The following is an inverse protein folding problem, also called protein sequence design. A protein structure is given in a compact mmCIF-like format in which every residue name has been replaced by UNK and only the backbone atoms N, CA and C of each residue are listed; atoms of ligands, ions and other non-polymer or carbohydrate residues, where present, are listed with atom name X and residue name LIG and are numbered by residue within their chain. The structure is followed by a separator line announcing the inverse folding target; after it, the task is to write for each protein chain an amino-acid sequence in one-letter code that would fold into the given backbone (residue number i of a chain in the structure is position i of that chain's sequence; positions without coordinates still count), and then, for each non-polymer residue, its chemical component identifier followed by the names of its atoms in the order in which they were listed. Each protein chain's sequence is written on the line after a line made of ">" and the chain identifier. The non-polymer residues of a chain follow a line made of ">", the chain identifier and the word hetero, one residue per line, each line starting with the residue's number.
data_IF_075696968582
#
_entry.id   IF_075696968582
#
_cell.length_a   1.000
_cell.length_b   1.000
_cell.length_c   1.000
_cell.angle_alpha   90.00
_cell.angle_beta   90.00
_cell.angle_gamma   90.00
#
_symmetry.space_group_name_H-M   'P 1'
#
loop_
_entity.id
_entity.type
_entity.pdbx_description
1 polymer ?
#
# COMPACT_ATOMS: atom_id res chain seq x y z
N UNK A 1 6.55 -3.28 3.29
CA UNK A 1 7.54 -2.33 3.55
C UNK A 1 7.03 -1.17 2.44
N UNK A 2 6.95 0.08 2.82
CA UNK A 2 6.85 1.07 1.55
C UNK A 2 8.23 1.46 1.77
N UNK A 3 8.41 1.78 0.42
CA UNK A 3 10.07 2.65 -0.26
C UNK A 3 9.89 3.99 -0.65
N UNK A 4 10.00 5.08 -0.53
CA UNK A 4 9.89 6.65 -1.28
C UNK A 4 10.93 6.46 -2.04
N UNK A 5 10.54 7.15 -3.25
CA UNK A 5 11.12 7.70 -4.49
C UNK A 5 11.25 9.01 -4.84
N UNK A 6 11.39 10.03 -5.52
CA UNK A 6 11.89 10.82 -5.89
C UNK A 6 11.65 11.14 -7.63
N UNK A 7 10.78 11.89 -8.47
CA UNK A 7 10.51 11.84 -9.28
C UNK A 7 10.70 13.60 -10.51
N UNK A 8 11.97 13.77 -11.12
CA UNK A 8 11.55 14.60 -12.12
C UNK A 8 11.74 14.12 -13.38
N UNK A 9 10.80 14.64 -14.08
CA UNK A 9 10.50 14.07 -15.18
C UNK A 9 10.66 15.44 -16.64
N UNK A 10 11.74 15.31 -17.46
CA UNK A 10 11.65 15.88 -18.69
C UNK A 10 10.71 15.49 -19.85
N UNK A 11 9.93 16.25 -20.54
CA UNK A 11 9.51 16.70 -21.90
C UNK A 11 8.54 14.85 -22.70
N UNK A 12 7.52 15.23 -22.65
CA UNK A 12 6.88 14.19 -24.03
C UNK A 12 7.99 14.45 -24.81
N UNK A 13 7.93 12.84 -25.85
CA UNK A 13 8.41 12.61 -27.35
C UNK A 13 7.93 10.84 -27.37
N UNK A 14 7.25 11.26 -28.73
CA UNK A 14 6.43 9.83 -29.32
C UNK A 14 7.54 9.11 -29.75
N UNK A 15 6.93 7.42 -29.95
CA UNK A 15 7.95 6.31 -30.16
C UNK A 15 8.16 6.03 -31.74
N UNK A 16 9.00 6.23 -32.52
CA UNK A 16 9.34 5.15 -33.62
C UNK A 16 10.07 4.42 -33.73
N UNK A 17 9.93 2.80 -34.02
CA UNK A 17 10.54 1.32 -34.05
C UNK A 17 11.90 1.07 -34.76
N UNK A 18 13.24 1.86 -34.68
CA UNK A 18 14.24 1.43 -35.57
C UNK A 18 15.28 1.80 -34.13
N UNK A 19 16.52 1.22 -34.94
CA UNK A 19 17.95 0.56 -33.69
C UNK A 19 18.33 2.26 -32.59
N UNK A 20 17.85 3.04 -33.20
CA UNK A 20 16.97 4.47 -32.45
C UNK A 20 16.45 4.62 -30.78
N UNK A 21 15.85 3.56 -30.80
CA UNK A 21 14.96 3.02 -29.74
C UNK A 21 16.00 2.75 -28.54
N UNK A 22 17.16 1.96 -28.96
CA UNK A 22 18.13 1.31 -27.56
C UNK A 22 18.95 2.74 -27.41
N UNK A 23 19.20 3.87 -28.21
CA UNK A 23 19.83 4.88 -27.72
C UNK A 23 18.81 6.00 -26.91
N UNK A 24 17.83 5.80 -27.49
CA UNK A 24 16.69 6.80 -26.56
C UNK A 24 16.08 6.06 -25.34
N UNK A 25 16.47 4.67 -25.04
CA UNK A 25 16.30 4.25 -23.54
C UNK A 25 17.59 4.18 -23.06
N UNK A 26 18.71 4.34 -23.65
CA UNK A 26 20.50 4.17 -23.08
C UNK A 26 20.33 6.10 -22.65
N UNK A 27 19.50 7.14 -23.27
CA UNK A 27 19.28 8.44 -22.85
C UNK A 27 18.42 8.82 -21.91
N UNK A 28 17.30 8.13 -22.22
CA UNK A 28 15.75 8.80 -21.41
C UNK A 28 16.51 7.56 -19.74
N UNK A 29 17.20 6.62 -19.75
CA UNK A 29 17.98 6.30 -18.50
C UNK A 29 18.86 6.91 -17.92
N UNK A 30 20.06 7.35 -18.96
CA UNK A 30 21.27 8.45 -18.76
C UNK A 30 20.33 9.76 -17.86
N UNK A 31 20.61 9.26 -16.71
CA UNK A 31 20.00 10.51 -15.51
C UNK A 31 18.94 10.33 -14.84
N UNK A 32 18.10 9.52 -14.96
CA UNK A 32 17.27 9.20 -13.80
C UNK A 32 17.41 8.36 -12.47
N UNK A 33 18.14 9.60 -11.99
CA UNK A 33 18.27 9.18 -10.59
C UNK A 33 17.32 8.79 -9.44
N UNK A 34 17.38 8.09 -8.45
CA UNK A 34 16.73 8.12 -7.57
C UNK A 34 17.05 7.88 -6.40
N UNK A 35 16.63 8.50 -5.67
CA UNK A 35 16.45 8.46 -3.90
C UNK A 35 15.69 7.24 -3.15
N UNK A 36 16.11 6.42 -2.27
CA UNK A 36 15.42 5.50 -2.08
C UNK A 36 15.51 5.80 -0.20
N UNK A 37 14.58 5.80 0.35
CA UNK A 37 14.13 6.03 1.79
C UNK A 37 13.00 5.21 2.31
N UNK A 38 13.99 4.01 3.21
CA UNK A 38 12.61 3.18 4.16
C UNK A 38 12.01 3.96 5.26
N UNK A 39 10.56 3.64 5.43
CA UNK A 39 9.96 4.07 6.65
C UNK A 39 9.45 2.77 7.04
N UNK A 40 9.46 2.87 8.26
CA UNK A 40 8.54 1.60 9.47
C UNK A 40 7.92 2.55 10.42
N UNK A 41 6.26 2.43 10.41
CA UNK A 41 5.97 2.90 11.61
C UNK A 41 5.28 1.51 12.27
N UNK A 42 5.38 1.67 13.55
CA UNK A 42 5.27 1.38 15.15
C UNK A 42 4.19 1.03 15.41
N UNK A 43 2.89 0.66 15.77
CA UNK A 43 2.06 0.60 16.65
C UNK A 43 2.40 0.52 17.96
N UNK A 44 3.05 0.12 18.37
CA UNK A 44 3.73 0.23 19.63
C UNK A 44 3.21 -0.93 20.51
N UNK A 45 2.95 -2.22 19.64
CA UNK A 45 2.43 -3.75 20.03
C UNK A 45 3.61 -4.82 20.29
N UNK A 46 3.64 -5.15 21.25
CA UNK A 46 5.07 -6.28 22.06
C UNK A 46 5.50 -7.25 21.83
N UNK A 47 4.73 -7.45 19.96
CA UNK A 47 5.05 -8.27 19.09
C UNK A 47 5.21 -8.22 17.97
N UNK A 48 5.63 -6.81 17.51
CA UNK A 48 6.75 -6.18 16.44
C UNK A 48 7.60 -5.61 16.38
N UNK A 49 8.92 -6.63 16.02
CA UNK A 49 10.46 -5.80 16.53
C UNK A 49 10.72 -5.46 14.83
N UNK A 50 10.98 -4.36 14.42
CA UNK A 50 11.79 -4.02 13.73
C UNK A 50 13.40 -4.40 13.84
N UNK A 51 14.13 -4.40 14.79
CA UNK A 51 15.03 -4.43 14.66
C UNK A 51 16.06 -5.26 13.35
N UNK A 52 15.52 -6.10 12.72
CA UNK A 52 16.15 -6.63 11.88
C UNK A 52 16.35 -5.81 10.66
N UNK A 53 15.67 -4.81 10.83
CA UNK A 53 15.93 -4.22 8.93
C UNK A 53 16.99 -3.11 9.55
N UNK A 54 17.17 -2.89 10.37
CA UNK A 54 18.20 -1.60 11.06
C UNK A 54 19.16 -2.00 10.47
N UNK A 55 19.88 -3.01 10.53
CA UNK A 55 20.90 -3.42 9.67
C UNK A 55 21.23 -3.67 8.30
N UNK A 56 19.83 -4.34 7.63
CA UNK A 56 19.95 -4.42 6.66
C UNK A 56 19.86 -3.51 5.59
N UNK A 57 19.02 -2.46 5.82
CA UNK A 57 18.73 -1.24 5.47
C UNK A 57 20.68 -0.13 5.38
N UNK A 58 21.32 -0.12 6.37
CA UNK A 58 22.18 0.30 6.51
C UNK A 58 22.96 0.30 5.89
N UNK A 59 23.44 -1.74 5.69
CA UNK A 59 24.18 -2.30 4.64
C UNK A 59 23.90 -1.62 3.05
N UNK A 60 22.67 -1.52 2.93
CA UNK A 60 22.62 -1.21 1.49
C UNK A 60 22.69 0.67 1.41
N UNK A 61 22.99 0.61 2.31
CA UNK A 61 23.29 2.48 2.32
C UNK A 61 21.69 3.37 1.89
N UNK A 62 20.84 2.53 2.82
CA UNK A 62 19.12 3.22 2.20
C UNK A 62 18.74 3.64 4.07
N UNK A 63 18.46 5.30 4.10
CA UNK A 63 17.99 6.13 5.27
C UNK A 63 16.85 5.39 5.71
N UNK A 64 16.66 4.83 6.65
CA UNK A 64 15.77 4.40 7.68
C UNK A 64 15.12 5.40 8.64
N UNK A 65 14.29 5.43 8.53
CA UNK A 65 13.42 6.28 9.07
C UNK A 65 12.29 5.53 10.27
N UNK A 66 12.28 5.88 11.94
CA UNK A 66 11.40 5.00 12.18
C UNK A 66 10.75 5.83 12.86
N UNK A 67 9.43 5.22 13.09
CA UNK A 67 8.23 6.05 13.53
C UNK A 67 7.59 5.53 14.67
N UNK A 68 7.17 6.08 15.78
CA UNK A 68 6.15 5.26 16.97
C UNK A 68 4.71 5.72 17.09
N UNK A 69 4.24 4.89 16.98
CA UNK A 69 2.50 5.63 17.64
C UNK A 69 1.98 5.29 18.49
N UNK A 70 1.34 5.09 19.54
CA UNK A 70 0.71 4.25 20.28
C UNK A 70 -0.76 4.10 19.77
N UNK A 71 -0.75 3.09 18.52
CA UNK A 71 -1.95 3.44 18.08
C UNK A 71 -3.49 2.37 18.16
N UNK A 72 -2.96 1.22 19.34
CA UNK A 72 -3.97 0.70 19.70
C UNK A 72 -4.63 1.61 21.46
N UNK A 73 -4.16 2.07 21.99
CA UNK A 73 -4.37 2.50 23.49
C UNK A 73 -5.32 4.14 22.39
N UNK A 74 -4.99 4.74 21.70
CA UNK A 74 -5.60 5.66 21.04
C UNK A 74 -6.92 5.28 19.91
N UNK A 75 -7.00 3.34 19.40
CA UNK A 75 -8.27 3.55 19.49
C UNK A 75 -8.97 3.07 20.57
N UNK A 76 -8.61 2.76 21.83
CA UNK A 76 -9.06 2.34 23.22
C UNK A 76 -9.51 4.00 23.42
N UNK A 77 -9.36 4.64 23.51
CA UNK A 77 -10.12 5.99 23.99
C UNK A 77 -11.04 6.74 23.00
N UNK A 78 -11.36 6.26 21.68
CA UNK A 78 -12.31 7.25 20.96
C UNK A 78 -13.72 6.78 21.71
N UNK A 79 -14.29 7.80 22.20
CA UNK A 79 -15.67 8.12 21.99
C UNK A 79 -16.16 7.44 20.99
N UNK A 80 -17.70 6.07 21.24
CA UNK A 80 -18.04 5.21 20.47
C UNK A 80 -17.71 4.30 20.10
N UNK A 81 -15.98 4.28 20.51
CA UNK A 81 -15.51 3.01 19.96
C UNK A 81 -15.04 2.39 18.99
N UNK A 82 -14.49 1.90 18.47
CA UNK A 82 -13.40 1.44 17.12
C UNK A 82 -14.45 0.47 16.23
N UNK A 83 -15.18 0.47 15.59
CA UNK A 83 -15.96 -0.35 14.98
C UNK A 83 -14.50 -1.54 14.27
N UNK A 84 -13.62 -1.25 13.96
CA UNK A 84 -12.57 -1.80 13.52
C UNK A 84 -11.19 -1.55 13.72
N UNK A 85 -10.63 -2.13 14.47
CA UNK A 85 -8.89 -1.75 15.11
C UNK A 85 -8.39 -1.76 13.65
N UNK A 86 -8.25 -2.59 13.14
CA UNK A 86 -7.29 -3.22 11.78
C UNK A 86 -7.42 -2.27 10.83
N UNK A 87 -8.90 -1.25 10.19
CA UNK A 87 -9.33 -0.28 9.80
C UNK A 87 -8.62 0.88 10.02
N UNK A 88 -8.66 1.08 11.31
CA UNK A 88 -8.45 2.27 12.10
C UNK A 88 -6.78 2.21 11.83
N UNK A 89 -6.09 1.31 12.59
CA UNK A 89 -4.50 1.49 12.28
C UNK A 89 -4.72 1.55 10.68
N UNK A 90 -4.76 0.75 10.14
CA UNK A 90 -4.37 1.21 8.62
C UNK A 90 -4.45 2.70 8.28
N UNK A 91 -5.27 3.78 8.45
CA UNK A 91 -5.60 5.04 8.49
C UNK A 91 -4.44 5.73 8.99
N UNK A 92 -4.74 5.43 10.42
CA UNK A 92 -3.02 5.99 11.41
C UNK A 92 -1.59 5.55 10.87
N UNK A 93 -1.56 4.75 10.07
CA UNK A 93 -0.33 4.44 9.82
C UNK A 93 0.37 5.32 8.27
N UNK A 94 -0.70 4.93 7.88
CA UNK A 94 -0.80 5.83 6.34
C UNK A 94 -0.23 7.25 6.25
N UNK A 95 -1.13 7.86 7.56
CA UNK A 95 -0.53 9.45 7.56
C UNK A 95 0.29 9.44 8.38
N UNK A 96 0.87 8.79 9.36
CA UNK A 96 2.47 8.80 9.61
C UNK A 96 3.33 8.62 8.15
N UNK A 97 3.35 8.09 7.78
CA UNK A 97 4.13 7.32 6.68
C UNK A 97 3.41 8.94 5.34
N UNK A 98 2.89 9.00 5.12
CA UNK A 98 2.56 10.21 4.52
C UNK A 98 2.99 11.77 5.25
N UNK A 99 2.91 11.91 6.18
CA UNK A 99 4.23 12.95 7.17
C UNK A 99 5.31 12.72 6.96
N UNK A 100 6.03 11.31 6.84
CA UNK A 100 7.55 11.11 6.73
C UNK A 100 7.80 11.76 5.91
N UNK A 101 7.41 10.84 4.37
CA UNK A 101 7.76 11.50 3.31
C UNK A 101 8.02 13.08 3.36
N UNK A 102 6.63 13.95 3.43
CA UNK A 102 6.39 15.04 3.15
C UNK A 102 8.25 16.00 3.80
N UNK A 103 7.87 15.38 5.55
CA UNK A 103 9.38 15.99 5.96
C UNK A 103 10.30 15.85 5.53
N UNK A 104 11.13 14.62 4.77
CA UNK A 104 12.25 14.40 4.02
C UNK A 104 12.05 14.76 3.15
N UNK A 105 11.01 15.29 2.76
CA UNK A 105 11.24 15.91 0.71
C UNK A 105 10.86 14.75 -0.22
N UNK A 106 10.41 13.30 0.04
CA UNK A 106 10.06 12.49 -0.90
C UNK A 106 8.59 12.95 -1.74
N UNK A 107 9.01 12.54 -3.02
CA UNK A 107 7.65 12.74 -3.80
C UNK A 107 7.06 11.06 -4.50
N UNK A 108 7.73 10.45 -4.44
CA UNK A 108 6.65 9.04 -4.49
C UNK A 108 6.93 8.24 -3.07
N UNK A 109 5.68 7.47 -2.92
CA UNK A 109 5.62 6.75 -2.11
C UNK A 109 5.32 5.10 -3.04
N UNK A 110 6.02 4.22 -2.67
CA UNK A 110 5.80 2.82 -3.24
C UNK A 110 4.96 2.13 -1.39
N UNK A 111 4.16 1.69 -1.77
CA UNK A 111 3.57 0.54 -0.91
C UNK A 111 3.66 -0.80 -1.53
N UNK A 112 4.40 -1.72 -0.30
CA UNK A 112 4.10 -3.00 -0.99
C UNK A 112 3.20 -3.88 -0.83
N UNK A 113 2.41 -3.64 -1.24
CA UNK A 113 0.84 -4.51 -1.59
C UNK A 113 1.16 -5.25 -2.44
N UNK A 114 0.65 -6.37 -2.98
CA UNK A 114 0.80 -7.52 -4.02
C UNK A 114 -1.05 -7.86 -4.38
N UNK A 115 -0.84 -8.69 -5.20
CA UNK A 115 -2.31 -8.94 -6.09
C UNK A 115 -2.87 -9.76 -5.01
N UNK A 116 -3.03 -10.61 -3.94
CA UNK A 116 -3.70 -10.98 -2.99
C UNK A 116 -4.07 -9.96 -2.09
N UNK A 117 -3.76 -9.05 -1.84
CA UNK A 117 -4.42 -7.60 -1.25
C UNK A 117 -5.21 -7.04 -1.60
N UNK A 118 -4.98 -7.01 -2.93
CA UNK A 118 -5.76 -6.27 -3.92
C UNK A 118 -7.24 -7.20 -4.20
N UNK A 119 -6.96 -8.58 -4.43
CA UNK A 119 -8.49 -9.26 -4.68
C UNK A 119 -9.12 -9.37 -3.14
N UNK A 120 -8.51 -9.15 -1.81
CA UNK A 120 -9.22 -9.14 -0.42
C UNK A 120 -9.93 -8.01 -0.62
N UNK A 121 -9.02 -6.57 -0.56
CA UNK A 121 -9.69 -5.44 -1.03
C UNK A 121 -10.85 -5.65 -2.13
N UNK A 122 -11.00 -6.28 -2.85
CA UNK A 122 -12.20 -6.44 -4.26
C UNK A 122 -13.05 -7.32 -3.39
N UNK A 123 -12.95 -8.04 -2.65
CA UNK A 123 -13.99 -9.02 -2.06
C UNK A 123 -14.57 -8.14 -1.19
N UNK A 124 -13.69 -7.30 -0.17
CA UNK A 124 -14.57 -6.34 0.89
C UNK A 124 -15.35 -5.74 0.35
N UNK A 125 -14.77 -4.90 -0.93
CA UNK A 125 -15.79 -3.83 -1.40
C UNK A 125 -16.78 -4.11 -2.01
N UNK A 126 -16.84 -5.58 -2.59
CA UNK A 126 -17.98 -6.15 -3.55
C UNK A 126 -19.04 -6.74 -2.03
N UNK A 127 -18.62 -7.21 -1.10
CA UNK A 127 -19.20 -8.43 -0.07
C UNK A 127 -20.27 -7.64 0.92
N UNK A 128 -18.83 -6.59 1.31
CA UNK A 128 -19.73 -5.57 2.58
C UNK A 128 -20.42 -4.36 1.79
N UNK A 129 -19.67 -3.76 0.65
CA UNK A 129 -20.19 -2.69 0.57
C UNK A 129 -20.91 -2.40 -0.56
N UNK A 130 -21.29 -3.25 -1.43
CA UNK A 130 -21.50 -3.51 -2.99
C UNK A 130 -21.17 -2.61 -3.97
N UNK A 131 -19.76 -2.38 -3.90
CA UNK A 131 -18.87 -1.25 -4.77
C UNK A 131 -17.97 -2.47 -5.49
N UNK A 132 -17.63 -2.04 -7.12
CA UNK A 132 -17.08 -2.66 -7.76
C UNK A 132 -15.67 -2.03 -7.64
N UNK A 133 -14.96 -2.15 -7.00
CA UNK A 133 -13.87 -1.21 -6.51
C UNK A 133 -12.48 -2.58 -5.53
N UNK A 134 -11.49 -1.77 -5.87
CA UNK A 134 -9.93 -2.80 -5.68
C UNK A 134 -9.19 -1.08 -5.15
N UNK A 135 -7.99 -1.42 -4.59
CA UNK A 135 -6.76 -0.48 -4.50
C UNK A 135 -6.19 -0.09 -5.94
N UNK A 136 -6.25 1.19 -6.14
CA UNK A 136 -5.05 1.59 -7.59
C UNK A 136 -3.85 0.94 -7.56
N UNK A 137 -3.74 0.83 -8.55
CA UNK A 137 -1.77 0.31 -8.84
C UNK A 137 -0.95 1.67 -8.73
N UNK A 138 -1.78 2.75 -8.94
CA UNK A 138 -0.57 4.08 -8.72
C UNK A 138 -1.99 5.12 -8.99
N UNK A 139 -1.63 6.21 -7.64
CA UNK A 139 -2.96 7.60 -7.25
C UNK A 139 -2.17 8.89 -7.22
N UNK A 140 -2.60 9.94 -7.27
CA UNK A 140 -1.74 10.73 -6.77
C UNK A 140 -2.68 11.54 -5.58
N UNK A 141 -2.09 11.86 -4.32
CA UNK A 141 -3.00 12.12 -3.19
C UNK A 141 -3.41 13.32 -3.59
N UNK A 142 -4.45 13.49 -2.75
CA UNK A 142 -5.31 14.90 -2.82
C UNK A 142 -4.78 16.09 -2.84
N UNK A 143 -3.59 16.28 -1.99
CA UNK A 143 -3.09 16.97 -1.59
C UNK A 143 -1.90 17.72 -3.19
N UNK A 144 -1.80 16.68 -3.92
CA UNK A 144 -1.45 16.93 -5.11
C UNK A 144 0.41 16.24 -5.20
N UNK A 145 0.74 16.92 -4.17
CA UNK A 145 2.03 16.80 -3.64
C UNK A 145 3.21 15.59 -3.24
N UNK A 146 2.28 14.16 -3.58
CA UNK A 146 2.87 12.61 -2.87
C UNK A 146 2.04 11.62 -4.09
N UNK A 147 2.68 10.98 -4.48
CA UNK A 147 2.38 9.74 -5.54
C UNK A 147 2.35 8.75 -5.00
N UNK A 148 1.40 7.97 -4.79
CA UNK A 148 1.01 6.78 -4.21
C UNK A 148 1.60 5.41 -5.29
N UNK A 149 2.76 4.53 -5.14
CA UNK A 149 2.67 3.87 -6.44
C UNK A 149 2.71 2.12 -5.56
N UNK A 150 2.19 0.98 -6.09
CA UNK A 150 2.48 -0.01 -5.96
C UNK A 150 2.87 -1.47 -6.57
N UNK A 151 4.51 -1.55 -6.46
CA UNK A 151 5.13 -2.16 -7.34
C UNK A 151 4.31 -3.62 -7.80
N UNK A 152 4.19 -3.68 -6.63
CA UNK A 152 4.03 -5.64 -6.79
C UNK A 152 2.40 -5.95 -6.82
N UNK A 153 1.32 -5.02 -7.31
CA UNK A 153 0.05 -5.32 -7.91
C UNK A 153 0.14 -6.17 -8.59
N UNK A 154 1.02 -7.12 -9.40
CA UNK A 154 0.83 -7.95 -10.00
C UNK A 154 1.50 -9.55 -10.23
N UNK A 155 2.21 -8.94 -8.62
CA UNK A 155 2.74 -10.21 -8.18
C UNK A 155 2.13 -10.91 -6.80
N UNK A 156 2.54 -12.55 -7.07
CA UNK A 156 1.12 -12.77 -5.97
C UNK A 156 2.36 -13.29 -4.69
N UNK A 157 1.50 -13.36 -3.03
CA UNK A 157 2.45 -13.21 -1.95
C UNK A 157 3.23 -14.64 -2.07
N UNK A 158 2.65 -15.87 -2.78
CA UNK A 158 3.31 -16.86 -2.70
C UNK A 158 5.10 -16.50 -3.19
N UNK A 159 4.81 -16.35 -3.99
CA UNK A 159 6.01 -15.64 -4.95
C UNK A 159 6.75 -14.65 -4.34
N UNK A 160 6.83 -13.66 -3.75
CA UNK A 160 7.25 -12.88 -2.58
C UNK A 160 7.91 -13.60 -1.55
N UNK A 161 7.17 -14.77 -1.07
CA UNK A 161 7.68 -15.15 0.02
C UNK A 161 8.73 -15.99 -0.70
N UNK A 162 8.48 -16.81 -1.78
CA UNK A 162 9.87 -17.71 -2.83
C UNK A 162 10.93 -17.03 -1.97
N UNK A 163 11.02 -15.90 -2.74
CA UNK A 163 11.55 -14.35 -3.55
C UNK A 163 12.23 -14.43 -1.98
N UNK A 164 12.10 -13.98 -0.95
CA UNK A 164 12.41 -13.46 0.76
C UNK A 164 13.15 -14.42 0.81
N UNK A 165 13.00 -15.59 1.29
CA UNK A 165 13.69 -16.91 1.37
C UNK A 165 14.92 -17.28 0.93
N UNK A 166 14.44 -17.35 -0.53
CA UNK A 166 15.73 -17.24 -1.43
C UNK A 166 17.05 -16.36 -1.42
N UNK A 167 16.76 -15.37 -1.30
CA UNK A 167 17.51 -13.92 -1.21
C UNK A 167 17.83 -13.73 0.25
N UNK A 168 17.46 -14.79 1.45
CA UNK A 168 17.73 -14.47 2.84
C UNK A 168 17.42 -13.04 3.24
N UNK A 169 16.30 -12.54 3.25
CA UNK A 169 15.55 -11.41 3.32
C UNK A 169 15.14 -11.23 4.77
N UNK A 170 15.34 -10.27 5.80
CA UNK A 170 14.72 -10.36 7.15
C UNK A 170 13.28 -9.62 7.04
N UNK A 171 12.87 -10.93 7.21
CA UNK A 171 11.17 -10.91 7.34
C UNK A 171 10.46 -10.73 8.67
N UNK A 172 10.25 -9.68 8.82
CA UNK A 172 9.28 -9.53 9.99
C UNK A 172 7.50 -9.99 10.17
N UNK A 173 7.67 -11.02 10.90
CA UNK A 173 6.40 -11.94 11.29
C UNK A 173 5.22 -10.79 11.87
N UNK A 174 4.22 -10.42 10.73
CA UNK A 174 3.31 -9.51 11.31
C UNK A 174 2.32 -9.87 12.50
N UNK A 175 2.99 -9.69 13.32
CA UNK A 175 2.23 -10.58 14.34
C UNK A 175 1.15 -9.78 15.74
N UNK A 176 0.35 -8.87 15.08
CA UNK A 176 -0.49 -7.90 15.75
C UNK A 176 -1.39 -8.28 16.59
N UNK A 177 -1.51 -8.97 18.23
CA UNK A 177 -2.34 -9.55 18.91
C UNK A 177 -3.99 -8.91 18.35
N UNK A 178 -4.01 -7.85 18.03
CA UNK A 178 -5.24 -7.24 17.31
C UNK A 178 -5.87 -8.01 15.82
N UNK A 179 -4.50 -8.32 15.36
CA UNK A 179 -4.54 -9.09 13.93
C UNK A 179 -4.99 -10.88 14.49
N UNK A 180 -4.57 -11.41 15.34
CA UNK A 180 -5.04 -12.83 15.89
C UNK A 180 -6.55 -12.99 16.04
N UNK A 181 -7.23 -11.63 17.24
CA UNK A 181 -8.61 -12.15 17.65
C UNK A 181 -9.54 -11.59 16.47
N UNK A 182 -9.05 -10.88 15.73
CA UNK A 182 -9.75 -10.38 14.60
C UNK A 182 -10.06 -11.84 13.46
N UNK A 183 -10.66 -12.54 13.09
CA UNK A 183 -10.65 -13.58 12.20
C UNK A 183 -10.01 -13.02 11.08
N UNK A 184 -8.86 -14.21 10.43
CA UNK A 184 -8.18 -13.77 9.41
C UNK A 184 -9.53 -13.25 8.53
N UNK A 185 -9.33 -12.32 7.49
CA UNK A 185 -10.70 -11.88 7.52
C UNK A 185 -10.98 -13.17 6.43
N UNK A 186 -12.66 -13.27 6.62
CA UNK A 186 -12.92 -14.73 6.37
C UNK A 186 -12.86 -14.42 4.52
N UNK A 187 -12.43 -13.40 4.04
CA UNK A 187 -12.24 -13.58 2.67
C UNK A 187 -10.71 -13.91 1.73
N UNK A 188 -9.67 -13.84 2.81
CA UNK A 188 -8.81 -14.32 2.14
C UNK A 188 -8.68 -16.30 2.50
N UNK A 189 -9.42 -16.48 3.93
CA UNK A 189 -9.28 -18.35 4.03
C UNK A 189 -10.24 -18.73 2.75
N UNK A 190 -11.26 -18.10 1.88
CA UNK A 190 -12.02 -18.03 1.15
C UNK A 190 -11.88 -18.18 -0.37
N UNK A 191 -10.63 -17.24 -0.14
CA UNK A 191 -9.95 -17.07 -1.81
C UNK A 191 -8.82 -18.33 -1.78
N UNK A 192 -7.78 -18.72 -0.75
CA UNK A 192 -8.02 -19.97 -0.78
C UNK A 192 -8.05 -20.98 -0.87
N UNK A 193 -9.50 -21.22 -0.17
CA UNK A 193 -9.87 -22.50 -0.75
C UNK A 193 -10.86 -22.49 -1.92
N UNK A 194 -10.89 -21.71 -2.76
CA UNK A 194 -11.42 -21.42 -3.93
C UNK A 194 -10.32 -21.55 -5.21
N UNK A 195 -8.48 -21.15 -4.63
CA UNK A 195 -7.84 -21.59 -5.23
C UNK A 195 -7.86 -23.06 -5.57
N UNK A 196 -7.83 -23.93 -4.76
CA UNK A 196 -7.83 -25.08 -4.63
C UNK A 196 -9.09 -25.82 -6.11
N UNK A 197 -10.11 -25.06 -6.20
CA UNK A 197 -10.87 -25.74 -6.63
C UNK A 197 -10.75 -24.94 -8.36
N UNK A 198 -9.98 -24.09 -8.50
CA UNK A 198 -9.90 -22.76 -9.56
C UNK A 198 -8.45 -22.48 -9.64
N UNK A 199 -7.67 -23.59 -10.23
CA UNK A 199 -6.64 -22.81 -10.28
C UNK A 199 -5.56 -21.49 -11.39
N UNK A 200 -6.85 -21.17 -11.88
CA UNK A 200 -6.79 -19.65 -12.44
C UNK A 200 -7.28 -18.59 -11.98
N UNK A 201 -7.78 -18.78 -11.12
CA UNK A 201 -8.64 -18.00 -10.06
C UNK A 201 -8.20 -16.43 -9.71
N UNK A 202 -6.63 -16.14 -9.34
CA UNK A 202 -6.34 -14.98 -9.65
C UNK A 202 -5.79 -14.84 -10.83
N UNK A 203 -5.41 -15.23 -11.58
CA UNK A 203 -5.42 -14.74 -13.29
C UNK A 203 -6.60 -14.14 -13.89
N UNK A 204 -7.79 -14.59 -13.49
CA UNK A 204 -8.92 -14.41 -13.90
C UNK A 204 -9.68 -12.90 -13.12
N UNK A 205 -9.11 -13.15 -11.72
CA UNK A 205 -9.29 -12.13 -10.65
C UNK A 205 -8.62 -10.82 -10.89
N UNK A 206 -7.87 -10.77 -11.56
CA UNK A 206 -6.25 -9.35 -12.32
C UNK A 206 -7.32 -9.19 -13.36
N UNK A 207 -7.49 -10.11 -14.42
CA UNK A 207 -8.14 -9.70 -15.50
C UNK A 207 -9.45 -9.00 -15.39
N UNK A 208 -10.11 -9.49 -14.09
CA UNK A 208 -11.81 -8.16 -13.73
C UNK A 208 -11.27 -7.27 -13.09
N UNK A 209 -9.98 -7.51 -12.08
CA UNK A 209 -9.46 -6.04 -11.11
C UNK A 209 -8.21 -4.79 -12.34
N UNK A 210 -8.16 -5.25 -13.47
CA UNK A 210 -7.09 -4.52 -14.24
C UNK A 210 -7.89 -3.50 -14.76
N UNK A 211 -9.10 -3.36 -15.05
CA UNK A 211 -10.26 -1.69 -15.37
C UNK A 211 -10.27 -0.84 -14.19
N UNK A 212 -10.38 -1.49 -13.26
CA UNK A 212 -10.22 -1.08 -11.46
C UNK A 212 -9.33 -0.80 -11.33
N UNK A 213 -7.62 -1.25 -11.68
CA UNK A 213 -6.90 -0.24 -11.08
C UNK A 213 -6.40 0.91 -11.21
N UNK A 214 -6.87 0.76 -12.82
CA UNK A 214 -6.29 2.14 -13.73
C UNK A 214 -6.74 3.18 -12.93
N UNK A 215 -6.02 4.82 -13.33
CA UNK A 215 -6.42 5.81 -12.91
C UNK A 215 -7.36 6.52 -12.94
N UNK A 216 -8.34 6.19 -14.11
CA UNK A 216 -9.01 6.95 -14.72
C UNK A 216 -10.24 6.73 -15.12
N UNK A 217 -10.48 5.21 -14.69
CA UNK A 217 -11.37 4.59 -14.60
C UNK A 217 -12.99 3.80 -14.25
N UNK A 218 -12.14 4.12 -12.46
CA UNK A 218 -13.07 4.19 -11.54
C UNK A 218 -13.12 5.05 -9.80
N UNK A 219 -13.91 5.24 -9.41
CA UNK A 219 -13.33 5.86 -8.03
C UNK A 219 -14.40 7.09 -7.77
N UNK A 220 -15.30 7.34 -8.93
CA UNK A 220 -16.34 8.69 -9.28
C UNK A 220 -17.64 8.17 -8.34
N UNK A 221 -18.08 7.12 -7.94
CA UNK A 221 -18.98 6.84 -6.83
C UNK A 221 -18.71 7.55 -5.75
N UNK A 222 -17.69 7.64 -4.75
CA UNK A 222 -17.30 7.85 -3.55
C UNK A 222 -17.87 9.02 -2.89
N UNK A 223 -17.47 10.15 -4.34
CA UNK A 223 -17.86 11.81 -4.15
C UNK A 223 -19.45 12.12 -3.96
N UNK A 224 -20.18 10.77 -4.19
CA UNK A 224 -21.54 10.80 -4.57
C UNK A 224 -22.81 10.81 -3.05
N UNK A 225 -21.63 9.68 -2.26
CA UNK A 225 -22.12 9.07 -0.56
C UNK A 225 -22.34 9.93 0.49
N UNK A 226 -22.90 11.46 0.17
CA UNK A 226 -22.68 11.71 1.49
C UNK A 226 -23.54 10.69 2.51
N UNK A 227 -22.93 10.93 3.94
CA UNK A 227 -23.57 10.13 4.63
C UNK A 227 -24.68 11.13 4.83
N UNK A 228 -25.76 10.35 5.32
CA UNK A 228 -27.44 11.50 5.62
C UNK A 228 -26.48 12.29 6.49
N UNK A 229 -26.51 13.39 6.31
CA UNK A 229 -26.24 14.64 7.68
C UNK A 229 -26.38 14.22 9.26
N UNK A 230 -25.45 13.77 10.10
CA UNK A 230 -25.87 13.29 11.33
C UNK A 230 -25.33 14.72 12.08
N UNK A 231 -26.22 15.43 12.51
CA UNK A 231 -26.03 16.77 12.63
C UNK A 231 -24.80 17.22 13.71
N UNK A 232 -24.55 18.53 13.09
CA UNK A 232 -23.47 19.17 14.27
C UNK A 232 -22.87 18.70 15.66
N UNK A 233 -22.02 18.78 16.18
CA UNK A 233 -20.83 19.36 17.00
C UNK A 233 -19.48 18.93 16.75
N UNK A 234 -18.74 20.01 17.23
CA UNK A 234 -17.48 19.95 17.32
C UNK A 234 -16.39 20.31 16.16
N UNK A 235 -16.37 21.35 16.44
CA UNK A 235 -15.00 21.88 16.02
C UNK A 235 -13.88 21.55 17.01
N UNK A 236 -12.96 20.54 16.37
CA UNK A 236 -11.52 20.29 16.68
C UNK A 236 -10.78 21.20 15.83
N UNK A 237 -10.65 22.46 16.72
CA UNK A 237 -9.36 23.50 16.05
C UNK A 237 -8.33 22.93 16.29
N UNK A 238 -7.30 22.59 14.81
CA UNK A 238 -6.13 22.50 15.22
C UNK A 238 -5.24 24.02 14.80
#
# INVERSE_FOLDING_TARGET
>A
MPTFHSLSLPGRGGISDDEDGAAFWSACLEGIHFEFGAVTVDPQTSSFDPSPLKGYLADLGVPYFYEEQCIIEQAATLEGGCDSICSFCSRIKRGRIYACARREGYNVLAMGQHLDDLAESFFMSVFHNGLLRTMKANYLVQEGDLRVIRPFVYVREKELREFAQKAKLPVIPENCPACFEAPKTSDQAATCTQEILFPRLYQSLLTAMKPLMAKNRTGMESVHRKKPDRDEEDEIQL
#
